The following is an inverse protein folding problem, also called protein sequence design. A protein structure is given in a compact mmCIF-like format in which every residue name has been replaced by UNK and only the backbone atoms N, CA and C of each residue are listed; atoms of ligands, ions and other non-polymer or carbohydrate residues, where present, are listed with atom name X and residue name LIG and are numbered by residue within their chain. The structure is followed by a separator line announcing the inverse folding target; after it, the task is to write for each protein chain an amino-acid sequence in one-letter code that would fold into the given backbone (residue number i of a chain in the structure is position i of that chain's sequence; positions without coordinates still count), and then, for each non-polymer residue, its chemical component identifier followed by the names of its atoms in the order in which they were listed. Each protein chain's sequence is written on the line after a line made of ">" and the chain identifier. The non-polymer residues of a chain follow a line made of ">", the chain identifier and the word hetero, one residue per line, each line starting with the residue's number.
data_IF_616174060681
#
_entry.id   IF_616174060681
#
_cell.length_a   1.000
_cell.length_b   1.000
_cell.length_c   1.000
_cell.angle_alpha   90.00
_cell.angle_beta   90.00
_cell.angle_gamma   90.00
#
_symmetry.space_group_name_H-M   'P 1'
#
loop_
_entity.id
_entity.type
_entity.pdbx_description
1 polymer ?
#
# COMPACT_ATOMS: atom_id res chain seq x y z
N UNK A 1 -21.08 -20.55 7.03
CA UNK A 1 -21.14 -21.61 6.37
C UNK A 1 -19.24 -22.17 6.06
N UNK A 2 -19.26 -23.31 5.51
CA UNK A 2 -18.23 -23.71 5.01
C UNK A 2 -17.68 -23.16 3.67
N UNK A 3 -16.59 -22.66 3.40
CA UNK A 3 -16.52 -22.38 1.54
C UNK A 3 -15.54 -23.50 1.01
N UNK A 4 -16.97 -23.33 -0.15
CA UNK A 4 -16.38 -24.93 -1.37
C UNK A 4 -15.17 -24.68 -1.55
N UNK A 5 -14.82 -26.07 -2.12
CA UNK A 5 -13.09 -25.67 -2.89
C UNK A 5 -13.01 -25.62 -4.05
N UNK A 6 -14.31 -25.53 -4.40
CA UNK A 6 -13.96 -24.88 -6.04
C UNK A 6 -13.85 -23.61 -6.61
N UNK A 7 -14.20 -22.54 -5.21
CA UNK A 7 -14.41 -21.12 -5.16
C UNK A 7 -13.23 -20.50 -5.08
N UNK A 8 -11.80 -21.53 -4.75
CA UNK A 8 -10.44 -20.64 -4.89
C UNK A 8 -10.11 -20.91 -6.38
N UNK A 9 -10.31 -19.97 -7.22
CA UNK A 9 -9.86 -19.91 -8.62
C UNK A 9 -9.20 -19.19 -8.97
N UNK A 10 -8.46 -18.07 -8.31
CA UNK A 10 -7.88 -17.36 -9.02
C UNK A 10 -6.41 -17.23 -7.78
N UNK A 11 -5.47 -17.49 -9.08
CA UNK A 11 -3.68 -17.45 -8.65
C UNK A 11 -3.65 -16.11 -8.18
N UNK A 12 -3.05 -15.81 -6.61
CA UNK A 12 -2.14 -14.78 -6.54
C UNK A 12 -0.97 -14.86 -5.72
N UNK A 13 -0.29 -14.27 -5.37
CA UNK A 13 1.09 -14.29 -4.77
C UNK A 13 1.14 -13.78 -3.76
N UNK A 14 1.83 -13.79 -2.50
CA UNK A 14 1.86 -13.50 -1.28
C UNK A 14 3.22 -12.94 -1.38
N UNK A 15 3.32 -11.74 -1.13
CA UNK A 15 4.79 -10.89 -1.16
C UNK A 15 5.23 -10.87 -0.09
N UNK A 16 5.99 -10.32 0.38
CA UNK A 16 6.77 -10.33 2.00
C UNK A 16 7.91 -8.93 1.32
N UNK A 17 8.42 -8.36 2.34
CA UNK A 17 9.57 -6.93 2.39
C UNK A 17 10.60 -7.51 2.33
N UNK A 18 11.49 -8.09 1.38
CA UNK A 18 12.84 -8.53 1.22
C UNK A 18 13.37 -7.78 0.95
N UNK A 19 15.40 -8.10 1.33
CA UNK A 19 16.52 -7.62 0.68
C UNK A 19 16.48 -7.70 -0.63
N UNK A 20 16.91 -6.64 -1.65
CA UNK A 20 17.06 -6.66 -3.25
C UNK A 20 18.48 -5.89 -3.29
N UNK A 21 19.00 -5.88 -4.60
CA UNK A 21 19.99 -5.35 -5.09
C UNK A 21 19.63 -3.74 -4.88
N UNK A 22 20.58 -3.28 -4.35
CA UNK A 22 20.28 -1.55 -4.13
C UNK A 22 19.37 -1.01 -2.74
N UNK A 23 18.61 -1.84 -2.00
CA UNK A 23 17.88 -1.96 -1.14
C UNK A 23 16.63 -2.87 -0.67
N UNK A 24 15.72 -2.42 -0.48
CA UNK A 24 14.67 -3.41 -0.52
C UNK A 24 13.43 -3.61 -1.69
N UNK A 25 12.58 -4.93 -1.87
CA UNK A 25 11.65 -4.95 -2.66
C UNK A 25 10.83 -5.61 -2.18
N UNK A 26 9.53 -5.97 -2.97
CA UNK A 26 8.62 -7.38 -2.44
C UNK A 26 8.94 -8.14 -3.78
N UNK A 27 9.17 -9.15 -2.64
CA UNK A 27 9.84 -10.60 -2.75
C UNK A 27 8.42 -11.72 -2.73
N UNK A 28 8.59 -12.62 -3.47
CA UNK A 28 7.75 -13.41 -3.82
C UNK A 28 7.80 -14.72 -2.60
N UNK A 29 7.15 -14.27 -1.64
CA UNK A 29 6.85 -15.32 -0.24
C UNK A 29 6.08 -17.09 -0.72
N UNK A 30 5.06 -16.58 -1.30
CA UNK A 30 4.58 -17.58 -2.00
C UNK A 30 3.30 -17.68 -2.88
N UNK A 31 2.72 -18.91 -3.54
CA UNK A 31 1.50 -18.63 -4.12
C UNK A 31 0.74 -19.05 -3.59
N UNK A 32 -0.57 -18.44 -3.30
CA UNK A 32 -2.09 -19.14 -3.03
C UNK A 32 -3.29 -18.88 -3.97
N UNK A 33 -3.83 -20.10 -3.96
CA UNK A 33 -5.51 -20.25 -4.22
C UNK A 33 -6.30 -19.08 -3.52
N UNK A 34 -7.00 -18.41 -4.77
CA UNK A 34 -7.83 -17.15 -3.56
C UNK A 34 -9.67 -17.30 -4.06
N UNK A 35 -10.49 -16.98 -3.55
CA UNK A 35 -10.98 -16.38 -3.94
C UNK A 35 -11.33 -14.74 -3.80
N UNK A 36 -11.52 -13.75 -4.98
CA UNK A 36 -11.43 -12.69 -4.73
C UNK A 36 -12.60 -11.80 -5.28
N UNK A 37 -13.40 -10.90 -3.98
CA UNK A 37 -14.41 -10.37 -4.15
C UNK A 37 -14.06 -8.46 -4.19
N UNK A 38 -14.12 -7.79 -5.58
CA UNK A 38 -14.10 -7.09 -5.59
C UNK A 38 -15.59 -6.32 -4.38
N UNK A 39 -15.24 -5.15 -3.34
CA UNK A 39 -16.43 -4.52 -3.00
C UNK A 39 -16.42 -2.79 -3.21
N UNK A 40 -17.69 -2.28 -3.13
CA UNK A 40 -18.19 -1.27 -3.96
C UNK A 40 -17.87 0.10 -2.81
N UNK A 41 -17.29 -0.56 -1.44
CA UNK A 41 -16.84 0.04 0.07
C UNK A 41 -15.42 0.53 -0.65
N UNK A 42 -14.61 1.82 -0.18
CA UNK A 42 -13.70 2.39 -0.35
C UNK A 42 -13.50 1.52 1.04
N UNK A 43 -12.02 1.40 1.11
CA UNK A 43 -10.75 1.35 2.44
C UNK A 43 -10.19 2.50 2.47
N UNK A 44 -10.25 3.18 3.48
CA UNK A 44 -9.58 4.14 4.41
C UNK A 44 -8.30 3.07 4.54
N UNK A 45 -7.41 2.89 3.98
CA UNK A 45 -5.98 1.98 4.32
C UNK A 45 -5.05 2.80 4.57
N UNK A 46 -4.62 4.11 4.59
CA UNK A 46 -4.40 5.36 4.86
C UNK A 46 -4.80 6.46 6.17
N UNK A 47 -4.10 6.75 7.30
CA UNK A 47 -4.27 7.96 8.21
C UNK A 47 -4.70 8.95 7.73
N UNK A 48 -3.95 9.67 6.44
CA UNK A 48 -4.28 10.36 5.63
C UNK A 48 -6.12 10.44 5.05
N UNK A 49 -7.06 9.74 5.25
CA UNK A 49 -8.30 9.21 4.79
C UNK A 49 -8.23 9.02 3.27
N UNK A 50 -7.14 8.23 2.63
CA UNK A 50 -6.97 7.70 1.50
C UNK A 50 -7.97 6.50 1.19
N UNK A 51 -8.83 6.79 0.24
CA UNK A 51 -9.75 5.62 0.03
C UNK A 51 -9.53 5.04 -1.54
N UNK A 52 -9.25 3.90 -1.16
CA UNK A 52 -8.87 2.59 -2.49
C UNK A 52 -9.84 1.75 -2.25
N UNK A 53 -9.87 1.21 -3.61
CA UNK A 53 -11.17 0.13 -4.01
C UNK A 53 -10.32 -1.07 -3.07
N UNK A 54 -11.75 -1.49 -2.30
CA UNK A 54 -11.28 -2.66 -1.16
C UNK A 54 -11.53 -4.19 -2.20
N UNK A 55 -10.83 -5.22 -2.09
CA UNK A 55 -10.78 -6.22 -2.74
C UNK A 55 -10.88 -7.21 -1.33
N UNK A 56 -11.73 -8.30 -0.92
CA UNK A 56 -11.47 -8.88 0.01
C UNK A 56 -11.89 -10.63 -0.69
N UNK A 57 -9.95 -11.16 -0.22
CA UNK A 57 -9.63 -12.56 -0.57
C UNK A 57 -9.71 -13.24 0.92
N UNK A 58 -11.13 -14.72 -0.20
CA UNK A 58 -10.62 -15.75 0.62
C UNK A 58 -9.62 -16.93 0.69
N UNK A 59 -8.50 -17.15 0.94
CA UNK A 59 -7.61 -17.98 1.01
C UNK A 59 -6.77 -18.97 1.97
N UNK A 60 -6.65 -19.98 1.58
CA UNK A 60 -6.29 -21.70 2.94
C UNK A 60 -5.48 -20.71 3.86
N UNK A 61 -5.95 -20.98 4.85
CA UNK A 61 -5.21 -20.33 6.44
C UNK A 61 -3.21 -21.08 6.12
N UNK A 62 -2.64 -20.21 6.29
CA UNK A 62 -1.11 -19.87 5.95
C UNK A 62 -0.74 -18.68 7.24
N UNK A 63 0.48 -18.51 7.31
CA UNK A 63 1.70 -17.63 7.71
C UNK A 63 1.63 -16.33 6.84
N UNK A 64 0.68 -15.36 7.32
CA UNK A 64 0.47 -13.90 6.70
C UNK A 64 0.22 -12.90 7.84
N UNK A 65 0.64 -11.60 7.32
CA UNK A 65 0.49 -10.43 8.45
C UNK A 65 0.82 -9.27 7.54
N UNK A 66 -0.14 -7.90 8.15
CA UNK A 66 -0.20 -6.60 7.77
C UNK A 66 0.97 -6.44 6.63
N UNK A 67 1.66 -6.72 7.26
CA UNK A 67 3.65 -6.25 6.68
C UNK A 67 3.31 -7.05 5.36
N UNK A 68 2.82 -8.39 4.98
CA UNK A 68 2.86 -8.49 3.51
C UNK A 68 1.87 -7.93 2.59
N UNK A 69 2.08 -7.86 1.13
CA UNK A 69 1.33 -7.86 0.13
C UNK A 69 0.52 -8.75 -0.28
N UNK A 70 -0.65 -8.53 -1.45
CA UNK A 70 -1.15 -9.54 -2.48
C UNK A 70 -0.77 -9.12 -3.68
N UNK A 71 -0.34 -9.59 -4.48
CA UNK A 71 0.10 -9.58 -6.10
C UNK A 71 -1.32 -10.53 -6.67
N UNK A 72 -2.05 -9.85 -7.58
CA UNK A 72 -3.55 -10.19 -7.94
C UNK A 72 -3.21 -9.94 -9.49
N UNK A 73 -3.15 -10.45 -10.29
CA UNK A 73 -2.90 -10.27 -11.64
C UNK A 73 -1.95 -9.03 -11.75
N UNK A 74 -2.03 -7.58 -12.43
CA UNK A 74 -0.90 -6.66 -11.98
C UNK A 74 -1.63 -5.81 -11.38
N UNK A 75 -2.40 -5.82 -10.48
CA UNK A 75 -2.69 -4.82 -9.31
C UNK A 75 -1.67 -5.88 -7.93
N UNK A 76 -1.31 -4.58 -7.23
CA UNK A 76 -1.06 -4.51 -5.97
C UNK A 76 -1.82 -4.11 -4.95
N UNK A 77 -1.65 -5.35 -3.93
CA UNK A 77 -2.86 -5.17 -2.72
C UNK A 77 -2.64 -5.12 -1.38
N UNK A 78 -2.66 -4.22 -1.03
CA UNK A 78 -1.62 -3.83 0.85
C UNK A 78 -2.94 -4.63 1.48
N UNK A 79 -2.40 -5.03 2.40
CA UNK A 79 -3.66 -5.79 3.56
C UNK A 79 -3.90 -5.28 4.82
N UNK A 80 -4.80 -4.95 4.94
CA UNK A 80 -5.82 -3.69 6.24
C UNK A 80 -6.10 -4.33 6.97
N UNK A 81 -6.54 -5.85 6.88
CA UNK A 81 -7.22 -6.79 8.05
C UNK A 81 -7.24 -8.10 7.74
N UNK A 82 -6.90 -8.96 8.64
CA UNK A 82 -7.21 -11.04 8.28
C UNK A 82 -7.87 -11.23 9.31
N UNK A 83 -9.00 -11.80 8.91
CA UNK A 83 -9.73 -12.80 9.85
C UNK A 83 -9.69 -14.02 9.66
N UNK A 84 -9.92 -14.87 10.64
CA UNK A 84 -10.32 -16.00 10.81
C UNK A 84 -11.74 -15.97 9.90
N UNK A 85 -11.95 -16.97 8.92
CA UNK A 85 -13.20 -17.61 8.28
C UNK A 85 -13.68 -18.83 9.40
N UNK A 86 -15.55 -18.66 9.48
CA UNK A 86 -15.94 -19.45 10.49
C UNK A 86 -15.57 -21.09 10.63
N UNK A 87 -14.71 -21.72 9.25
CA UNK A 87 -14.49 -22.84 9.19
C UNK A 87 -13.43 -23.07 10.03
N UNK A 88 -12.53 -22.25 9.91
CA UNK A 88 -10.92 -22.04 10.50
C UNK A 88 -9.99 -22.93 9.59
N UNK A 89 -10.32 -23.20 8.77
CA UNK A 89 -9.69 -23.45 7.70
C UNK A 89 -9.30 -22.34 6.51
N UNK A 90 -9.85 -21.16 6.40
CA UNK A 90 -9.88 -20.26 5.65
C UNK A 90 -9.76 -19.02 6.48
N UNK A 91 -8.82 -18.06 5.95
CA UNK A 91 -8.39 -16.73 6.21
C UNK A 91 -9.56 -15.22 5.21
N UNK A 92 -10.26 -14.83 5.76
CA UNK A 92 -10.59 -13.08 5.26
C UNK A 92 -9.60 -12.14 5.25
N UNK A 93 -8.81 -11.69 3.84
CA UNK A 93 -7.89 -11.18 3.78
C UNK A 93 -8.86 -9.77 3.26
N UNK A 94 -9.14 -8.81 3.99
CA UNK A 94 -8.85 -7.69 3.47
C UNK A 94 -8.10 -6.51 2.79
N UNK A 95 -8.27 -6.35 1.76
CA UNK A 95 -7.13 -5.19 0.75
C UNK A 95 -7.18 -4.29 0.26
N UNK A 96 -6.50 -3.27 0.23
CA UNK A 96 -6.51 -1.87 -0.61
C UNK A 96 -5.73 -1.83 -2.53
N UNK A 97 -6.67 -2.11 -3.00
CA UNK A 97 -6.26 -2.02 -4.58
C UNK A 97 -4.86 -0.75 -4.75
N UNK A 98 -3.63 -0.86 -4.61
CA UNK A 98 -2.73 0.41 -4.45
C UNK A 98 -2.15 0.30 -5.69
N UNK A 99 -2.08 1.62 -6.25
CA UNK A 99 -0.31 1.73 -6.93
C UNK A 99 0.89 1.49 -6.24
N UNK A 100 1.70 0.68 -6.60
CA UNK A 100 2.97 0.50 -6.39
C UNK A 100 3.94 0.85 -6.73
N UNK A 101 5.15 1.09 -6.73
CA UNK A 101 6.49 1.50 -7.27
C UNK A 101 7.58 1.06 -6.62
N UNK A 102 8.66 1.27 -7.42
CA UNK A 102 10.03 1.06 -6.79
C UNK A 102 10.47 2.66 -6.59
N UNK A 103 10.98 3.02 -5.92
CA UNK A 103 11.20 4.36 -4.79
C UNK A 103 12.41 4.50 -5.02
N UNK A 104 12.99 5.58 -4.56
CA UNK A 104 14.89 5.73 -4.55
C UNK A 104 14.94 7.03 -3.92
N UNK A 105 15.22 7.05 -2.36
CA UNK A 105 16.19 8.32 -2.11
C UNK A 105 16.96 8.81 -2.29
N UNK A 106 17.54 9.63 -1.86
CA UNK A 106 18.76 10.14 -2.09
C UNK A 106 20.08 9.43 -2.18
N UNK A 107 20.06 8.42 -1.46
CA UNK A 107 21.62 7.95 -1.00
C UNK A 107 21.36 6.51 -2.53
N UNK A 108 20.35 6.75 -3.51
CA UNK A 108 20.26 5.48 -3.89
C UNK A 108 19.87 4.44 -3.63
N UNK A 109 19.11 4.64 -2.45
CA UNK A 109 18.39 3.23 -1.86
C UNK A 109 17.28 2.99 -2.64
N UNK A 110 16.98 1.61 -2.93
CA UNK A 110 15.50 1.29 -3.41
C UNK A 110 14.81 0.82 -2.60
N UNK A 111 13.46 1.14 -2.61
CA UNK A 111 12.19 0.64 -1.95
C UNK A 111 11.12 0.23 -2.83
N UNK A 112 10.03 -0.06 -1.72
CA UNK A 112 8.42 -0.49 -2.40
C UNK A 112 7.95 1.41 -2.01
N UNK A 113 7.31 1.71 -2.44
CA UNK A 113 6.28 3.09 -2.04
C UNK A 113 4.68 3.17 -2.49
N UNK A 114 3.96 3.05 -2.23
CA UNK A 114 2.61 3.50 -2.67
C UNK A 114 2.58 5.03 -2.91
N UNK A 115 2.23 5.62 -3.80
CA UNK A 115 1.80 6.78 -3.91
C UNK A 115 0.27 6.98 -3.82
N UNK A 116 -0.40 7.99 -3.26
CA UNK A 116 -1.57 8.53 -3.62
C UNK A 116 -1.69 9.98 -3.22
N UNK A 117 -2.84 10.67 -4.05
CA UNK A 117 -2.86 12.16 -3.61
C UNK A 117 -3.98 12.18 -2.42
N UNK A 118 -3.63 13.65 -1.60
CA UNK A 118 -4.47 13.60 -0.44
C UNK A 118 -5.27 14.73 -1.08
N UNK A 119 -6.65 14.18 -1.07
CA UNK A 119 -7.21 15.93 -1.48
C UNK A 119 -7.38 16.37 -0.35
N UNK A 120 -6.89 18.27 -0.60
CA UNK A 120 -7.29 19.12 0.06
C UNK A 120 -8.15 19.41 0.30
N UNK A 121 -9.43 19.32 1.28
CA UNK A 121 -10.28 20.29 1.52
C UNK A 121 -10.37 21.15 1.75
N UNK A 122 -11.12 21.88 1.04
CA UNK A 122 -11.06 23.64 0.95
C UNK A 122 -10.86 24.16 2.12
N UNK A 123 -9.91 24.58 2.37
CA UNK A 123 -9.77 25.98 3.38
C UNK A 123 -10.43 26.93 2.82
N UNK A 124 -11.47 27.37 3.24
CA UNK A 124 -12.31 28.76 3.30
C UNK A 124 -11.64 29.81 3.82
N UNK A 125 -10.37 30.05 3.92
CA UNK A 125 -9.77 31.66 4.27
C UNK A 125 -8.83 31.95 3.57
N UNK A 126 -9.09 33.36 2.76
CA UNK A 126 -8.16 34.35 2.00
C UNK A 126 -7.66 33.47 0.38
N UNK A 127 -8.08 35.41 0.06
CA UNK A 127 -8.07 35.23 -1.24
C UNK A 127 -6.56 35.07 -2.15
N UNK A 128 -6.55 34.10 -3.33
CA UNK A 128 -5.73 33.40 -3.66
C UNK A 128 -5.53 32.11 -3.37
N UNK A 129 -6.94 31.15 -4.34
CA UNK A 129 -6.88 30.13 -4.31
C UNK A 129 -5.90 29.65 -4.94
N UNK A 130 -4.67 28.81 -4.48
CA UNK A 130 -3.98 27.52 -4.80
C UNK A 130 -3.68 26.53 -4.40
N UNK A 131 -4.03 25.87 -5.48
CA UNK A 131 -4.70 24.03 -5.23
C UNK A 131 -3.04 23.47 -4.76
N UNK A 132 -2.67 23.66 -3.94
CA UNK A 132 -1.36 22.88 -3.82
C UNK A 132 -2.19 21.31 -3.72
N UNK A 133 -1.71 20.34 -4.56
CA UNK A 133 -1.33 18.79 -4.15
C UNK A 133 -1.06 18.50 -3.31
N UNK A 134 -1.15 17.70 -2.35
CA UNK A 134 -0.46 17.09 -1.71
C UNK A 134 0.11 15.55 -1.94
N UNK A 135 1.16 15.29 -1.63
CA UNK A 135 0.91 13.33 -1.70
C UNK A 135 0.96 12.92 -0.50
N UNK A 136 0.85 11.40 -0.14
CA UNK A 136 0.76 10.90 0.69
C UNK A 136 1.84 9.39 0.27
N UNK A 137 2.89 9.03 1.15
CA UNK A 137 4.10 8.28 0.40
C UNK A 137 3.56 7.36 1.35
N UNK A 138 3.10 5.67 1.17
CA UNK A 138 2.86 4.91 1.93
C UNK A 138 4.23 3.97 1.62
N UNK A 139 4.51 3.19 2.95
CA UNK A 139 6.00 2.61 2.56
C UNK A 139 5.80 1.70 3.88
N UNK A 140 6.71 0.38 3.57
CA UNK A 140 6.77 -0.80 4.32
C UNK A 140 7.56 -0.47 5.55
N UNK A 141 7.05 -0.58 6.84
CA UNK A 141 7.36 -0.29 8.28
C UNK A 141 8.74 -0.31 8.33
N UNK A 142 9.82 -1.01 7.88
CA UNK A 142 10.84 -0.81 7.49
C UNK A 142 11.92 -0.01 6.87
N UNK A 143 11.38 0.66 6.33
CA UNK A 143 11.78 1.67 5.33
C UNK A 143 11.08 3.12 6.14
N UNK A 144 12.11 4.08 7.02
CA UNK A 144 12.04 4.92 7.64
C UNK A 144 12.93 6.27 6.79
N UNK A 145 12.06 7.12 6.86
CA UNK A 145 12.54 8.65 6.03
C UNK A 145 12.29 9.83 6.67
N UNK A 146 13.32 10.82 6.91
CA UNK A 146 13.44 12.00 7.50
C UNK A 146 12.63 12.81 6.41
N UNK A 147 11.99 13.92 7.19
CA UNK A 147 11.78 15.16 6.97
C UNK A 147 13.05 16.21 5.92
N UNK A 148 12.66 16.28 4.61
CA UNK A 148 13.40 16.88 3.68
C UNK A 148 14.31 15.74 2.88
N UNK A 149 13.90 14.76 3.13
CA UNK A 149 14.23 13.29 2.46
C UNK A 149 13.66 13.34 0.97
N UNK A 150 14.32 13.36 -0.16
CA UNK A 150 13.78 13.10 -1.59
C UNK A 150 13.73 11.69 -1.74
N UNK A 151 12.49 11.69 -2.33
CA UNK A 151 12.11 10.40 -2.94
C UNK A 151 11.61 10.39 -4.86
N UNK A 152 12.28 9.75 -5.11
CA UNK A 152 12.19 9.50 -6.50
C UNK A 152 11.39 8.50 -7.22
N UNK A 153 10.08 8.58 -7.31
CA UNK A 153 9.12 7.55 -8.14
C UNK A 153 9.09 7.49 -9.92
N UNK A 154 10.23 6.17 -10.18
CA UNK A 154 9.82 6.47 -11.63
C UNK A 154 8.50 6.51 -12.35
N UNK A 155 8.65 7.79 -13.03
CA UNK A 155 7.12 8.04 -14.19
C UNK A 155 6.35 8.93 -13.10
N UNK A 156 6.81 9.22 -11.99
CA UNK A 156 5.73 9.80 -11.34
C UNK A 156 6.77 11.55 -10.95
N UNK A 157 7.44 11.48 -10.61
CA UNK A 157 8.20 12.62 -10.17
C UNK A 157 9.44 12.59 -9.39
N UNK A 158 9.90 13.08 -8.55
CA UNK A 158 10.68 13.87 -7.24
C UNK A 158 10.03 14.48 -6.05
N UNK A 159 9.68 13.48 -4.94
CA UNK A 159 8.93 14.44 -3.94
C UNK A 159 9.96 14.40 -2.54
N UNK A 160 9.65 15.74 -2.02
CA UNK A 160 10.07 16.02 -0.86
C UNK A 160 8.88 15.25 0.54
N UNK A 161 9.86 14.98 1.26
CA UNK A 161 9.08 14.29 2.95
C UNK A 161 8.91 15.39 3.33
N UNK A 162 7.73 15.42 4.31
CA UNK A 162 7.81 16.81 5.19
C UNK A 162 6.83 16.15 6.78
N UNK A 163 5.55 15.33 6.30
CA UNK A 163 5.26 14.92 7.49
C UNK A 163 5.35 13.23 7.85
N UNK A 164 6.27 12.90 8.58
CA UNK A 164 5.86 11.29 9.10
C UNK A 164 4.78 10.95 9.88
N UNK A 165 4.29 9.85 9.42
CA UNK A 165 3.10 9.38 10.63
C UNK A 165 3.53 8.03 10.84
N UNK A 166 4.42 7.43 11.56
CA UNK A 166 4.54 6.19 11.86
C UNK A 166 3.73 5.47 13.18
N UNK A 167 2.53 6.01 13.58
CA UNK A 167 1.85 4.75 15.04
C UNK A 167 1.54 4.17 14.13
N UNK A 168 0.99 3.87 13.04
CA UNK A 168 0.81 2.33 12.44
C UNK A 168 1.78 1.37 12.24
N UNK A 169 1.26 0.11 13.20
CA UNK A 169 2.61 -0.93 13.20
C UNK A 169 3.41 -1.50 12.49
N UNK A 170 2.67 -1.38 10.72
CA UNK A 170 2.70 -2.57 9.75
C UNK A 170 3.33 -1.54 9.05
N UNK A 171 3.28 -0.02 8.53
CA UNK A 171 3.49 1.16 7.54
C UNK A 171 3.88 2.40 8.10
N UNK A 172 4.91 3.24 7.21
CA UNK A 172 4.75 4.49 7.58
C UNK A 172 4.14 5.62 6.84
N UNK A 173 3.57 6.16 6.61
CA UNK A 173 2.68 7.08 5.62
C UNK A 173 3.72 8.60 5.45
N UNK A 174 4.02 9.06 4.95
CA UNK A 174 4.62 10.65 4.52
C UNK A 174 3.89 11.51 4.04
N UNK A 175 3.43 12.57 4.29
CA UNK A 175 2.71 13.82 3.22
C UNK A 175 4.09 14.16 2.85
N UNK A 176 4.06 14.17 1.50
CA UNK A 176 5.18 14.53 0.81
C UNK A 176 4.76 15.50 -0.39
N UNK A 177 5.56 16.94 -0.76
CA UNK A 177 5.06 17.28 -2.15
C UNK A 177 5.71 17.29 -2.93
N UNK A 178 5.20 17.26 -4.42
CA UNK A 178 5.69 16.83 -5.82
C UNK A 178 7.15 17.99 -6.06
N UNK A 179 8.50 18.35 -5.78
CA UNK A 179 9.16 19.07 -6.30
C UNK A 179 9.39 19.38 -7.96
N UNK A 180 9.43 20.67 -8.38
CA UNK A 180 8.82 20.87 -9.91
C UNK A 180 10.21 20.44 -9.93
N UNK A 181 10.37 19.63 -11.15
CA UNK A 181 11.31 18.95 -12.50
C UNK A 181 12.13 20.18 -12.88
N UNK A 182 13.50 20.73 -12.15
CA UNK A 182 14.30 21.50 -12.20
C UNK A 182 14.77 21.75 -13.77
#
# INVERSE_FOLDING_TARGET
>A
MAMNAGKLDQLVRVLELGAVEGGFGWVERRKAWAHAELSDRTNIFSSAGLGARTVVFTIRRQSIDLDCAIQWGTQHCFITAITPTADKVHLTVTAAVVLSAAATDDSGRSFPCCLTEKYAGYERDKAHSEVTVRYVLVLPKSVTLAPGDLVTLPGYGRFEVHTPHELDGHKNEYEAERTADA
#
